data_IF_018601082704
#
_entry.id   IF_018601082704
#
_cell.length_a   1.000
_cell.length_b   1.000
_cell.length_c   1.000
_cell.angle_alpha   90.00
_cell.angle_beta   90.00
_cell.angle_gamma   90.00
#
_symmetry.space_group_name_H-M   'P 1'
#
loop_
_entity.id
_entity.type
_entity.pdbx_description
1 polymer ?
#
# COMPACT_ATOMS: atom_id res chain seq x y z
N UNK A 1 -19.49 9.67 -29.00
CA UNK A 1 -20.08 10.69 -27.70
C UNK A 1 -19.05 11.21 -26.92
N UNK A 2 -19.81 12.30 -26.43
CA UNK A 2 -18.85 12.88 -25.55
C UNK A 2 -18.22 12.35 -24.68
N UNK A 3 -16.81 12.51 -24.57
CA UNK A 3 -16.92 12.08 -22.72
C UNK A 3 -17.39 13.01 -21.78
N UNK A 4 -17.50 12.61 -20.62
CA UNK A 4 -18.51 13.69 -20.07
C UNK A 4 -16.88 13.99 -18.94
N UNK A 5 -16.93 15.31 -19.06
CA UNK A 5 -16.06 16.32 -18.34
C UNK A 5 -16.42 16.34 -17.09
N UNK A 6 -15.56 15.57 -16.17
CA UNK A 6 -15.09 15.81 -14.76
C UNK A 6 -14.24 17.00 -14.96
N UNK A 7 -14.83 18.48 -14.55
CA UNK A 7 -13.94 19.68 -14.86
C UNK A 7 -13.20 20.14 -13.08
N UNK A 8 -13.67 19.60 -11.69
CA UNK A 8 -13.04 20.12 -11.03
C UNK A 8 -13.81 19.31 -9.54
N UNK A 9 -12.43 19.09 -8.31
CA UNK A 9 -12.68 18.49 -6.83
C UNK A 9 -13.75 18.67 -6.42
N UNK A 10 -14.81 20.31 -7.35
CA UNK A 10 -16.21 20.21 -6.22
C UNK A 10 -16.84 19.86 -6.67
N UNK A 11 -16.99 19.13 -7.97
CA UNK A 11 -18.14 18.11 -8.24
C UNK A 11 -18.04 16.68 -7.62
N UNK A 12 -17.02 16.14 -7.86
CA UNK A 12 -16.27 15.26 -7.21
C UNK A 12 -14.93 14.93 -6.78
N UNK A 13 -15.14 14.29 -5.00
CA UNK A 13 -13.60 14.06 -4.49
C UNK A 13 -13.18 13.20 -4.94
N UNK A 14 -11.44 12.79 -5.32
CA UNK A 14 -11.14 12.02 -5.65
C UNK A 14 -9.66 11.07 -4.81
N UNK A 15 -10.05 9.94 -4.52
CA UNK A 15 -8.64 9.52 -3.63
C UNK A 15 -7.49 8.55 -4.14
N UNK A 16 -6.84 8.49 -4.03
CA UNK A 16 -5.87 7.56 -5.05
C UNK A 16 -5.08 6.63 -4.18
N UNK A 17 -3.95 5.67 -4.33
CA UNK A 17 -3.17 4.65 -3.65
C UNK A 17 -1.99 4.99 -3.62
N UNK A 18 -1.09 4.13 -2.80
CA UNK A 18 -0.06 3.91 -3.13
C UNK A 18 1.12 5.16 -2.49
N UNK A 19 1.01 6.70 -2.88
CA UNK A 19 1.44 8.02 -2.50
C UNK A 19 2.68 8.28 -3.27
N UNK A 20 2.70 7.29 -4.77
CA UNK A 20 3.66 7.74 -5.33
C UNK A 20 4.04 9.46 -5.72
N UNK A 21 4.61 9.64 -4.77
CA UNK A 21 5.55 11.29 -4.88
C UNK A 21 5.52 11.92 -6.04
N UNK A 22 6.67 11.30 -6.78
CA UNK A 22 6.29 11.74 -8.25
C UNK A 22 5.15 12.34 -8.98
N UNK A 23 4.07 11.62 -9.17
CA UNK A 23 3.38 11.43 -8.90
C UNK A 23 1.82 12.50 -8.77
N UNK A 24 1.71 12.01 -7.50
CA UNK A 24 0.70 11.97 -6.71
C UNK A 24 0.94 13.54 -6.13
N UNK A 25 2.09 14.32 -6.19
CA UNK A 25 2.08 15.41 -5.39
C UNK A 25 1.63 16.39 -6.36
N UNK A 26 2.22 15.75 -7.65
CA UNK A 26 2.21 16.70 -9.28
C UNK A 26 0.85 16.55 -9.79
N UNK A 27 -0.26 16.33 -9.39
CA UNK A 27 -1.39 15.97 -10.06
C UNK A 27 -1.49 17.28 -9.69
N UNK A 28 -3.15 17.94 -10.84
CA UNK A 28 -4.20 19.26 -10.25
C UNK A 28 -5.57 18.89 -10.78
N UNK A 29 -6.01 18.97 -9.31
CA UNK A 29 -5.38 19.09 -7.89
C UNK A 29 -4.69 17.67 -7.29
N UNK A 30 -3.76 18.53 -6.68
CA UNK A 30 -2.46 17.27 -5.90
C UNK A 30 -3.77 16.09 -5.16
N UNK A 31 -3.23 15.19 -5.54
CA UNK A 31 -4.11 13.64 -5.23
C UNK A 31 -3.76 13.51 -3.95
N UNK A 32 -5.51 13.41 -3.36
CA UNK A 32 -5.28 12.78 -1.58
C UNK A 32 -5.43 11.64 -1.67
N UNK A 33 -4.63 10.34 -1.31
CA UNK A 33 -4.27 9.43 -1.43
C UNK A 33 -3.63 8.35 -0.04
N UNK A 34 -3.75 7.42 0.18
CA UNK A 34 -3.59 6.35 0.89
C UNK A 34 -1.92 5.79 0.69
N UNK A 35 -0.65 5.84 1.60
CA UNK A 35 0.23 5.98 1.48
C UNK A 35 0.24 4.44 1.90
N UNK A 36 1.51 3.60 0.67
CA UNK A 36 1.52 2.19 0.83
C UNK A 36 3.51 2.62 1.91
N UNK A 37 3.64 1.83 2.61
CA UNK A 37 4.69 1.57 3.25
C UNK A 37 5.38 0.93 2.73
N UNK A 38 6.15 0.97 1.61
CA UNK A 38 6.48 -0.11 0.54
C UNK A 38 7.61 -0.32 0.66
N UNK A 39 8.72 0.34 1.56
CA UNK A 39 10.03 0.35 1.87
C UNK A 39 10.09 -0.88 3.22
N UNK A 40 9.04 -0.12 4.11
CA UNK A 40 9.16 -1.21 5.26
C UNK A 40 8.36 -2.41 5.05
N UNK A 41 7.47 -2.66 4.08
CA UNK A 41 7.21 -3.77 3.61
C UNK A 41 7.73 -4.77 2.86
N UNK A 42 8.70 -3.90 2.05
CA UNK A 42 10.11 -4.84 1.75
C UNK A 42 11.31 -5.25 3.00
N UNK A 43 11.34 -4.72 3.89
CA UNK A 43 12.15 -4.95 5.03
C UNK A 43 11.68 -5.99 5.57
N UNK A 44 10.33 -5.59 6.16
CA UNK A 44 9.76 -6.82 6.79
C UNK A 44 9.61 -8.06 6.57
N UNK A 45 9.27 -8.04 4.97
CA UNK A 45 9.48 -9.14 4.05
C UNK A 45 10.75 -10.56 4.34
N UNK A 46 11.48 -9.73 4.18
CA UNK A 46 13.12 -10.47 4.17
C UNK A 46 13.19 -10.42 5.03
N UNK A 47 13.34 -10.34 6.35
CA UNK A 47 13.39 -10.07 7.64
C UNK A 47 12.39 -11.64 8.17
N UNK A 48 11.37 -11.92 7.67
CA UNK A 48 10.57 -12.41 8.44
C UNK A 48 10.74 -13.58 7.32
N UNK A 49 11.51 -13.68 5.91
CA UNK A 49 12.07 -14.72 4.90
C UNK A 49 12.77 -15.45 5.78
N UNK A 50 14.00 -14.77 6.65
CA UNK A 50 15.55 -15.00 7.06
C UNK A 50 15.29 -15.59 8.41
N UNK A 51 14.09 -15.40 8.85
CA UNK A 51 13.97 -16.25 10.30
C UNK A 51 13.36 -17.31 10.13
N UNK A 52 12.76 -17.47 8.91
CA UNK A 52 12.23 -19.30 8.57
C UNK A 52 13.12 -19.70 8.23
N UNK A 53 13.93 -19.03 7.04
CA UNK A 53 14.96 -20.31 7.13
C UNK A 53 16.80 -19.93 8.24
N UNK A 54 16.58 -19.12 9.18
CA UNK A 54 17.50 -19.55 9.89
C UNK A 54 17.31 -20.53 11.15
N UNK A 55 15.56 -21.15 10.79
CA UNK A 55 15.03 -22.52 11.88
C UNK A 55 15.40 -23.74 10.96
N UNK A 56 16.97 -24.58 11.39
CA UNK A 56 17.53 -25.09 10.45
C UNK A 56 16.67 -27.19 10.49
N UNK A 57 16.95 -27.32 9.73
CA UNK A 57 16.30 -28.81 9.65
C UNK A 57 16.54 -30.05 10.79
N UNK A 58 16.10 -29.40 11.90
CA UNK A 58 16.47 -30.44 12.97
C UNK A 58 15.17 -31.34 13.92
N UNK A 59 13.84 -31.06 12.90
CA UNK A 59 13.12 -31.91 12.81
C UNK A 59 12.80 -32.42 11.35
N UNK A 60 12.88 -33.93 11.37
CA UNK A 60 12.85 -34.50 10.32
C UNK A 60 11.54 -35.35 9.74
N UNK A 61 10.34 -34.19 9.94
CA UNK A 61 8.91 -34.15 9.76
C UNK A 61 8.88 -33.46 8.15
N UNK A 62 7.92 -34.90 7.22
CA UNK A 62 7.48 -34.30 6.22
C UNK A 62 6.43 -34.04 5.85
N UNK A 63 6.49 -32.61 6.76
CA UNK A 63 5.08 -31.29 7.14
C UNK A 63 5.35 -30.37 6.37
N UNK A 64 5.84 -30.46 4.55
CA UNK A 64 5.96 -29.41 3.73
C UNK A 64 4.62 -28.33 3.43
N UNK A 65 3.59 -29.14 3.68
CA UNK A 65 2.26 -28.34 3.34
C UNK A 65 1.37 -28.02 4.53
N UNK A 66 1.78 -26.81 4.99
CA UNK A 66 1.06 -25.93 5.86
C UNK A 66 1.51 -25.39 6.68
N UNK A 67 2.25 -24.49 6.84
CA UNK A 67 2.87 -23.45 8.00
C UNK A 67 1.13 -22.68 7.65
N UNK A 68 0.28 -22.43 8.27
CA UNK A 68 -0.25 -20.99 8.34
C UNK A 68 0.22 -20.30 8.71
N UNK A 69 0.59 -19.15 7.34
CA UNK A 69 0.94 -17.81 7.07
C UNK A 69 0.05 -17.17 8.28
N UNK A 70 0.42 -16.36 9.22
CA UNK A 70 -0.03 -14.87 10.15
C UNK A 70 0.31 -13.79 8.85
N UNK A 71 -0.70 -13.44 8.63
CA UNK A 71 -0.70 -12.34 7.88
C UNK A 71 -0.32 -10.97 8.88
N UNK A 72 0.55 -10.11 8.56
CA UNK A 72 1.14 -9.10 9.17
C UNK A 72 0.75 -8.22 8.69
N UNK A 73 0.05 -7.22 9.23
CA UNK A 73 -0.76 -6.23 8.70
C UNK A 73 -0.19 -4.68 9.23
N UNK A 74 -0.16 -4.16 8.32
CA UNK A 74 0.83 -2.61 8.56
C UNK A 74 0.30 -1.58 8.10
N UNK A 75 0.19 -0.31 8.94
CA UNK A 75 -0.76 0.67 8.67
C UNK A 75 0.10 1.56 7.30
N UNK A 76 -1.58 1.85 6.85
CA UNK A 76 -1.43 2.52 5.46
C UNK A 76 -1.84 4.10 5.83
N UNK A 77 -0.92 4.92 5.98
CA UNK A 77 -1.32 6.37 6.28
C UNK A 77 -1.94 7.67 5.15
N UNK A 78 -2.64 7.84 5.40
CA UNK A 78 -3.95 8.74 4.79
C UNK A 78 -2.63 9.94 4.33
N UNK A 79 -2.35 10.25 3.54
CA UNK A 79 -2.27 11.66 2.94
C UNK A 79 -3.19 12.55 2.13
N UNK A 80 -3.43 13.55 2.65
CA UNK A 80 -4.16 14.58 2.40
C UNK A 80 -3.72 15.87 1.63
N UNK A 81 -4.35 15.63 0.31
CA UNK A 81 -4.07 17.14 -0.43
C UNK A 81 -5.58 17.69 -1.25
N UNK A 82 -5.46 18.40 -2.37
CA UNK A 82 -6.47 19.34 -2.51
C UNK A 82 -7.31 18.44 -3.64
N UNK A 83 -7.40 16.68 -3.58
CA UNK A 83 -8.24 16.33 -4.74
C UNK A 83 -9.29 15.89 -3.86
N UNK A 84 -9.59 16.07 -2.64
CA UNK A 84 -11.02 16.05 -1.70
C UNK A 84 -11.61 17.56 -1.12
N UNK A 85 -12.60 17.33 -1.24
CA UNK A 85 -13.37 18.57 -0.78
C UNK A 85 -13.47 18.15 1.45
N UNK A 86 -13.41 19.42 1.74
CA UNK A 86 -13.22 19.73 3.07
C UNK A 86 -15.04 19.86 3.37
N UNK A 87 -15.37 19.07 4.20
CA UNK A 87 -16.64 19.28 4.69
C UNK A 87 -16.72 20.56 5.81
#
# INVERSE_FOLDING_TARGET
>A
MPAARLARPNDISVVGFDNQEMISAHMHPALTTVGLPQYELGVMGVRTLLRQCGRDEDDGDEHVVTRTFEPIFVQCPAVSRDSVKRL
#
